data_IF_354535580049
#
_entry.id   IF_354535580049
#
_cell.length_a   1.000
_cell.length_b   1.000
_cell.length_c   1.000
_cell.angle_alpha   90.00
_cell.angle_beta   90.00
_cell.angle_gamma   90.00
#
_symmetry.space_group_name_H-M   'P 1'
#
loop_
_entity.id
_entity.type
_entity.pdbx_description
1 polymer ?
#
# COMPACT_ATOMS: atom_id res chain seq x y z
N UNK A 1 -0.71 35.18 -3.41
CA UNK A 1 -2.17 34.34 -3.31
C UNK A 1 -2.16 34.25 -5.37
N UNK A 2 -2.68 33.13 -5.32
CA UNK A 2 -2.72 32.53 -6.80
C UNK A 2 -3.73 33.09 -7.31
N UNK A 3 -4.24 33.19 -8.35
CA UNK A 3 -5.43 34.73 -8.78
C UNK A 3 -6.48 33.53 -9.53
N UNK A 4 -6.33 32.46 -10.03
CA UNK A 4 -7.34 31.44 -10.79
C UNK A 4 -6.93 29.49 -10.48
N UNK A 5 -7.83 29.21 -10.76
CA UNK A 5 -7.88 27.89 -10.52
C UNK A 5 -6.85 27.01 -11.67
N UNK A 6 -6.71 27.31 -12.74
CA UNK A 6 -5.81 27.11 -13.62
C UNK A 6 -4.47 27.72 -13.80
N UNK A 7 -4.33 28.76 -12.27
CA UNK A 7 -2.77 29.15 -11.73
C UNK A 7 -2.41 28.04 -10.85
N UNK A 8 -3.36 27.85 -9.75
CA UNK A 8 -3.22 26.63 -8.82
C UNK A 8 -2.57 25.33 -9.23
N UNK A 9 -3.40 24.48 -10.52
CA UNK A 9 -3.50 23.21 -11.09
C UNK A 9 -2.09 23.71 -11.82
N UNK A 10 -1.02 24.65 -12.43
CA UNK A 10 -0.26 24.16 -12.93
C UNK A 10 1.07 24.54 -11.84
N UNK A 11 0.58 25.54 -10.52
CA UNK A 11 1.42 25.14 -9.71
C UNK A 11 1.61 24.21 -8.84
N UNK A 12 0.42 23.37 -8.80
CA UNK A 12 0.40 21.59 -8.30
C UNK A 12 1.24 20.76 -9.20
N UNK A 13 0.93 20.80 -11.10
CA UNK A 13 1.77 20.52 -11.29
C UNK A 13 3.32 20.31 -11.42
N UNK A 14 3.86 21.23 -11.05
CA UNK A 14 5.22 21.50 -11.25
C UNK A 14 5.43 21.43 -9.54
N UNK A 15 4.91 21.36 -9.08
CA UNK A 15 5.38 21.18 -7.61
C UNK A 15 5.39 20.21 -6.44
N UNK A 16 4.38 19.18 -7.57
CA UNK A 16 3.73 18.34 -6.59
C UNK A 16 5.02 16.66 -6.72
N UNK A 17 4.90 16.37 -5.12
CA UNK A 17 6.06 15.44 -4.59
C UNK A 17 5.70 14.85 -3.80
N UNK A 18 6.09 13.21 -3.64
CA UNK A 18 5.58 12.42 -2.78
C UNK A 18 6.18 12.44 -1.49
N UNK A 19 5.06 12.08 -0.63
CA UNK A 19 5.46 12.10 0.75
C UNK A 19 5.95 10.78 1.80
N UNK A 20 6.78 10.36 0.54
CA UNK A 20 6.93 8.72 0.39
C UNK A 20 6.67 7.69 1.36
N UNK A 21 5.06 8.14 1.15
CA UNK A 21 3.92 6.80 2.19
C UNK A 21 3.81 5.60 0.35
N UNK A 22 4.60 4.91 0.35
CA UNK A 22 4.64 4.25 -0.91
C UNK A 22 3.73 2.77 -0.36
N UNK A 23 2.64 2.52 -0.76
CA UNK A 23 2.03 0.81 -0.75
C UNK A 23 0.96 0.54 -2.04
N UNK A 24 0.52 -0.98 -1.76
CA UNK A 24 -0.25 -1.07 -3.07
C UNK A 24 0.26 -1.76 -4.22
N UNK A 25 1.40 -2.14 -3.78
CA UNK A 25 1.95 -3.22 -5.33
C UNK A 25 1.72 -4.36 -5.37
N UNK A 26 1.32 -4.87 -4.14
CA UNK A 26 1.27 -6.43 -3.84
C UNK A 26 -0.28 -6.68 -3.19
N UNK A 27 -1.16 -6.14 -3.72
CA UNK A 27 -2.80 -5.36 -2.97
C UNK A 27 -2.46 -7.44 -2.40
N UNK A 28 -3.64 -6.94 -1.09
CA UNK A 28 -4.10 -8.07 -0.51
C UNK A 28 -5.39 -8.44 -1.00
N UNK A 29 -6.10 -9.98 -1.50
CA UNK A 29 -7.47 -9.48 -1.86
C UNK A 29 -7.60 -11.49 -1.99
N UNK A 30 -8.50 -12.04 -2.67
CA UNK A 30 -9.40 -13.23 -2.56
C UNK A 30 -8.51 -14.00 -4.03
N UNK A 31 -8.67 -15.08 -3.62
CA UNK A 31 -7.81 -16.09 -4.83
C UNK A 31 -8.97 -15.40 -6.27
N UNK A 32 -9.79 -15.11 -6.35
CA UNK A 32 -10.76 -15.21 -7.33
C UNK A 32 -10.88 -13.03 -8.39
N UNK A 33 -10.00 -12.74 -7.19
CA UNK A 33 -9.37 -11.13 -7.37
C UNK A 33 -8.44 -11.11 -8.54
N UNK A 34 -8.31 -10.94 -10.19
CA UNK A 34 -7.27 -10.92 -10.64
C UNK A 34 -5.79 -9.97 -10.13
N UNK A 35 -5.89 -8.97 -9.76
CA UNK A 35 -5.23 -7.91 -9.25
C UNK A 35 -4.75 -8.29 -7.79
N UNK A 36 -4.50 -9.75 -7.34
CA UNK A 36 -4.37 -9.85 -6.02
C UNK A 36 -3.27 -10.87 -5.64
N UNK A 37 -2.40 -10.15 -4.87
CA UNK A 37 -1.17 -10.59 -5.07
C UNK A 37 -0.93 -11.95 -4.14
N UNK A 38 -1.14 -11.42 -2.51
CA UNK A 38 -1.46 -12.16 -1.33
C UNK A 38 -2.90 -12.17 -0.89
N UNK A 39 -2.89 -13.56 -0.06
CA UNK A 39 -3.84 -13.88 0.58
C UNK A 39 -3.69 -13.06 1.73
N UNK A 40 -4.62 -13.40 2.65
CA UNK A 40 -5.56 -12.26 3.98
C UNK A 40 -4.47 -12.86 5.07
N UNK A 41 -2.96 -14.02 4.89
CA UNK A 41 -2.24 -14.20 5.48
C UNK A 41 -0.37 -14.07 5.09
N UNK A 42 -0.92 -12.60 3.93
CA UNK A 42 0.05 -12.41 3.23
C UNK A 42 1.06 -13.11 2.62
N UNK A 43 0.29 -14.71 1.70
CA UNK A 43 1.06 -15.50 1.22
C UNK A 43 1.06 -15.39 -0.09
N UNK A 44 1.93 -15.45 -0.96
CA UNK A 44 1.79 -14.83 -2.14
C UNK A 44 1.13 -16.26 -3.18
N UNK A 45 0.05 -15.72 -3.94
CA UNK A 45 -1.08 -16.97 -4.86
C UNK A 45 0.13 -17.56 -5.66
N UNK A 46 -0.53 -18.84 -5.92
CA UNK A 46 0.44 -19.24 -6.56
C UNK A 46 1.77 -20.22 -6.19
N UNK A 47 2.45 -19.65 -5.22
CA UNK A 47 3.39 -19.94 -4.26
C UNK A 47 3.83 -20.68 -2.77
N UNK A 48 3.89 -21.51 -2.79
CA UNK A 48 4.30 -21.75 -1.49
C UNK A 48 5.74 -21.67 -0.86
N UNK A 49 5.22 -21.34 0.40
CA UNK A 49 6.58 -20.49 1.56
C UNK A 49 7.11 -18.98 1.27
N UNK A 50 5.82 -18.48 0.33
CA UNK A 50 6.66 -17.15 0.39
C UNK A 50 5.73 -16.05 0.49
N UNK A 51 5.67 -14.90 0.94
CA UNK A 51 5.15 -13.94 1.99
C UNK A 51 5.44 -12.54 1.82
N UNK A 52 4.35 -11.21 1.31
CA UNK A 52 5.17 -10.43 1.57
C UNK A 52 4.55 -9.96 2.51
N UNK A 53 5.52 -9.11 3.36
CA UNK A 53 4.95 -8.60 4.73
C UNK A 53 5.41 -7.04 4.87
N UNK A 54 4.80 -5.94 4.35
CA UNK A 54 5.05 -4.69 4.58
C UNK A 54 3.65 -3.65 3.83
N UNK A 55 3.72 -2.43 3.74
CA UNK A 55 2.72 -1.92 3.16
C UNK A 55 2.49 -1.95 1.61
N UNK A 56 3.03 -2.90 0.80
CA UNK A 56 2.67 -2.79 -0.39
C UNK A 56 1.57 -4.08 -0.49
N UNK A 57 0.86 -4.64 0.31
CA UNK A 57 0.09 -5.44 0.74
C UNK A 57 -1.44 -4.61 0.86
N UNK A 58 -0.96 -3.77 1.61
CA UNK A 58 -2.40 -2.91 1.39
C UNK A 58 -3.61 -2.54 -0.01
N UNK A 59 -4.39 -2.98 0.05
CA UNK A 59 -5.23 -3.10 -0.92
C UNK A 59 -6.09 -1.42 -1.47
N UNK A 60 -5.85 -0.32 -0.51
CA UNK A 60 -6.03 1.05 -0.50
C UNK A 60 -5.25 1.65 0.11
N UNK A 61 -4.96 2.94 0.09
CA UNK A 61 -4.33 3.53 1.24
C UNK A 61 -4.61 4.04 2.34
N UNK A 62 -4.68 4.24 3.37
CA UNK A 62 -4.75 4.81 4.60
C UNK A 62 -4.80 6.09 4.57
N UNK A 63 -5.68 5.92 5.77
CA UNK A 63 -6.03 7.74 5.94
C UNK A 63 -4.57 8.35 6.77
N UNK A 64 -3.64 7.65 7.24
CA UNK A 64 -2.68 8.48 8.09
C UNK A 64 -1.41 7.73 7.18
N UNK A 65 0.06 8.17 7.53
CA UNK A 65 0.84 8.00 7.44
C UNK A 65 1.13 6.56 7.70
N UNK A 66 1.79 5.81 7.07
CA UNK A 66 1.76 4.07 6.94
C UNK A 66 2.63 3.66 7.94
N UNK A 67 3.43 4.27 8.79
CA UNK A 67 4.46 3.52 9.36
C UNK A 67 4.03 3.06 10.78
N UNK A 68 2.33 3.44 11.44
CA UNK A 68 1.82 2.54 12.25
C UNK A 68 1.51 1.18 11.71
N UNK A 69 1.00 1.22 10.69
CA UNK A 69 0.00 0.36 10.12
C UNK A 69 0.96 -0.58 9.31
N UNK A 70 2.62 -0.53 8.85
CA UNK A 70 3.86 -1.28 8.36
C UNK A 70 3.71 -1.88 9.68
N UNK A 71 4.21 -1.31 10.77
CA UNK A 71 4.42 -1.94 11.90
C UNK A 71 3.27 -3.25 12.72
N UNK A 72 1.90 -2.57 12.47
CA UNK A 72 0.92 -3.06 12.81
C UNK A 72 0.78 -4.46 11.75
N UNK A 73 0.97 -4.73 10.50
CA UNK A 73 1.05 -5.41 9.13
C UNK A 73 2.43 -6.61 9.93
N UNK A 74 3.52 -6.18 10.53
CA UNK A 74 4.43 -7.33 11.15
C UNK A 74 4.20 -7.74 12.12
N UNK A 75 3.82 -6.71 12.94
CA UNK A 75 2.92 -7.61 14.32
C UNK A 75 2.33 -8.57 14.24
N UNK A 76 1.16 -8.19 13.57
CA UNK A 76 -0.12 -9.03 13.09
C UNK A 76 0.62 -10.83 11.87
N UNK A 77 1.05 -10.25 11.27
CA UNK A 77 2.11 -11.14 10.42
C UNK A 77 2.89 -12.50 11.04
N UNK A 78 3.71 -11.81 11.77
CA UNK A 78 4.37 -12.48 12.93
C UNK A 78 4.10 -14.00 13.72
N UNK A 79 2.54 -13.63 13.85
CA UNK A 79 1.72 -14.71 14.30
C UNK A 79 0.94 -15.75 13.00
N UNK A 80 1.70 -15.22 11.97
CA UNK A 80 1.43 -17.02 11.01
C UNK A 80 2.71 -17.45 10.93
N UNK A 81 3.58 -16.98 11.36
CA UNK A 81 4.97 -18.14 11.01
C UNK A 81 4.92 -18.33 12.75
N UNK A 82 5.09 -19.92 12.62
CA UNK A 82 5.04 -20.04 13.64
C UNK A 82 5.46 -21.88 13.43
#
# INVERSE_FOLDING_TARGET
MLASNSQLDSWIAERVGTAFHLMGTCPMGPASDPSAVVDARCQVHGLAGLSVVDTAILPVPVSRGPAATAIMIGERAAKFFG
#
